data_IF_218663572059
#
_entry.id   IF_218663572059
#
_cell.length_a   1.000
_cell.length_b   1.000
_cell.length_c   1.000
_cell.angle_alpha   90.00
_cell.angle_beta   90.00
_cell.angle_gamma   90.00
#
_symmetry.space_group_name_H-M   'P 1'
#
loop_
_entity.id
_entity.type
_entity.pdbx_description
1 polymer ?
#
# COMPACT_ATOMS: atom_id res chain seq x y z
N UNK A 1 -17.03 -10.67 5.74
CA UNK A 1 -15.60 -10.37 6.04
C UNK A 1 -14.85 -9.16 5.20
N UNK A 2 -14.94 -8.46 5.66
CA UNK A 2 -13.64 -7.11 5.52
C UNK A 2 -12.10 -7.32 5.08
N UNK A 3 -11.91 -7.95 4.01
CA UNK A 3 -10.50 -8.15 4.16
C UNK A 3 -9.65 -7.14 4.79
N UNK A 4 -9.04 -7.15 5.85
CA UNK A 4 -8.27 -6.25 6.56
C UNK A 4 -6.72 -5.96 5.57
N UNK A 5 -6.41 -5.22 4.78
CA UNK A 5 -5.21 -5.26 3.99
C UNK A 5 -4.62 -4.30 4.50
N UNK A 6 -3.27 -4.32 4.52
CA UNK A 6 -2.58 -2.73 4.50
C UNK A 6 -1.98 -2.60 3.32
N UNK A 7 -1.83 -1.41 3.10
CA UNK A 7 -1.10 -0.68 1.61
C UNK A 7 -0.33 0.08 1.75
N UNK A 8 1.18 -0.03 1.21
CA UNK A 8 2.12 1.07 1.14
C UNK A 8 2.02 1.35 -0.16
N UNK A 9 1.83 2.69 -0.16
CA UNK A 9 1.83 3.29 -1.05
C UNK A 9 3.00 4.71 -1.80
N UNK A 10 3.87 5.02 -2.50
CA UNK A 10 4.70 5.59 -2.78
C UNK A 10 3.59 6.87 -3.34
N UNK A 11 4.35 7.80 -2.68
CA UNK A 11 3.80 9.34 -2.80
C UNK A 11 4.42 9.83 -3.92
N UNK A 12 4.03 10.58 -4.54
CA UNK A 12 4.33 11.23 -5.64
C UNK A 12 5.33 12.57 -5.18
N UNK A 13 5.20 13.13 -4.51
CA UNK A 13 5.78 14.23 -3.86
C UNK A 13 6.88 13.73 -2.71
N UNK A 14 7.80 12.33 -3.24
CA UNK A 14 8.83 11.36 -2.35
C UNK A 14 7.93 10.83 -0.95
N UNK A 15 8.68 9.73 -1.21
CA UNK A 15 8.48 9.30 0.63
C UNK A 15 7.30 8.00 0.42
N UNK A 16 6.61 7.35 1.36
CA UNK A 16 5.80 6.05 1.65
C UNK A 16 4.90 6.14 2.69
N UNK A 17 4.10 6.10 2.39
CA UNK A 17 2.96 6.07 3.30
C UNK A 17 1.25 4.79 3.46
N UNK A 18 2.07 3.94 4.63
CA UNK A 18 1.55 2.99 4.79
C UNK A 18 -0.44 3.02 5.58
N UNK A 19 -1.21 2.40 4.79
CA UNK A 19 -2.81 2.44 5.20
C UNK A 19 -3.77 1.50 5.22
N UNK A 20 -4.63 1.12 6.02
CA UNK A 20 -5.11 0.23 6.07
C UNK A 20 -6.50 0.15 5.71
N UNK A 21 -6.63 -0.41 4.58
CA UNK A 21 -7.73 -0.54 3.73
C UNK A 21 -9.19 -0.49 4.03
N UNK A 22 -9.27 -0.54 5.14
CA UNK A 22 -10.75 0.40 5.85
C UNK A 22 -10.51 1.98 6.66
N UNK A 23 -9.46 2.41 6.52
CA UNK A 23 -8.81 3.12 7.23
C UNK A 23 -8.98 4.25 6.07
N UNK A 24 -9.40 5.53 6.60
CA UNK A 24 -9.13 7.00 5.75
C UNK A 24 -7.76 7.40 6.25
N UNK A 25 -7.60 6.92 7.07
CA UNK A 25 -6.23 7.12 7.46
C UNK A 25 -5.26 6.79 7.24
N UNK A 26 -3.64 7.45 6.98
CA UNK A 26 -2.49 6.44 6.69
C UNK A 26 -2.30 6.73 7.98
N UNK A 27 -1.51 5.51 8.09
CA UNK A 27 -1.08 5.12 9.72
C UNK A 27 -0.07 5.78 10.19
N UNK A 28 1.14 5.64 8.94
CA UNK A 28 2.54 6.24 8.96
C UNK A 28 3.22 6.87 7.62
N UNK A 29 3.85 7.96 7.38
CA UNK A 29 4.87 8.44 6.89
C UNK A 29 6.11 7.72 6.76
N UNK A 30 6.65 7.35 5.83
CA UNK A 30 8.13 7.30 6.31
C UNK A 30 8.75 7.68 4.83
N UNK A 31 10.49 8.02 4.71
CA UNK A 31 10.92 8.93 3.70
C UNK A 31 11.28 7.82 2.43
N UNK A 32 11.86 6.17 3.72
CA UNK A 32 12.40 5.57 2.31
C UNK A 32 11.28 4.47 2.13
N UNK A 33 11.11 3.18 1.23
CA UNK A 33 10.28 2.18 0.79
C UNK A 33 10.68 1.28 1.92
N UNK A 34 11.92 0.85 2.08
CA UNK A 34 12.35 0.11 3.21
C UNK A 34 11.79 -0.06 4.70
N UNK A 35 11.73 1.52 5.11
CA UNK A 35 11.23 1.88 6.03
C UNK A 35 9.84 1.22 6.54
N UNK A 36 9.19 1.67 5.21
CA UNK A 36 7.59 1.42 4.66
C UNK A 36 7.01 -0.22 4.64
N UNK A 37 8.13 -1.09 4.07
CA UNK A 37 7.92 -2.03 3.93
C UNK A 37 8.09 -3.28 5.67
N UNK A 38 9.12 -2.70 6.08
CA UNK A 38 9.53 -3.59 7.43
C UNK A 38 8.17 -2.96 8.21
N UNK A 39 7.64 -1.94 8.44
CA UNK A 39 6.62 -1.23 9.30
C UNK A 39 5.57 -2.37 8.82
N UNK A 40 5.50 -2.31 7.40
CA UNK A 40 3.81 -2.46 7.05
C UNK A 40 3.86 -4.10 6.78
N UNK A 41 5.10 -5.25 6.33
CA UNK A 41 5.56 -6.48 6.98
C UNK A 41 5.02 -6.70 9.05
N UNK A 42 5.29 -6.13 9.46
CA UNK A 42 5.01 -6.32 11.11
C UNK A 42 3.86 -6.06 11.65
N UNK A 43 3.41 -5.11 10.72
CA UNK A 43 1.73 -4.64 11.01
C UNK A 43 1.15 -5.61 10.74
N UNK A 44 1.52 -6.31 9.66
CA UNK A 44 0.20 -7.21 8.36
C UNK A 44 0.49 -8.09 9.69
N UNK A 45 1.52 -8.72 9.98
CA UNK A 45 1.96 -9.94 10.72
C UNK A 45 1.47 -10.24 12.53
N UNK A 46 1.35 -8.62 12.85
CA UNK A 46 0.87 -8.17 14.08
C UNK A 46 -0.28 -9.05 14.22
N UNK A 47 -1.40 -7.84 12.85
CA UNK A 47 -2.75 -8.12 12.41
C UNK A 47 -3.20 -9.16 12.06
N UNK A 48 -2.32 -9.94 12.13
CA UNK A 48 -3.19 -11.66 10.67
C UNK A 48 -3.58 -10.93 9.69
N UNK A 49 -3.45 -9.99 8.95
CA UNK A 49 -3.73 -8.89 7.82
C UNK A 49 -2.79 -9.56 6.38
N UNK A 50 -3.35 -9.13 5.15
CA UNK A 50 -2.68 -8.95 4.14
C UNK A 50 -1.29 -8.04 3.55
N UNK A 51 -0.22 -7.76 3.94
CA UNK A 51 0.32 -6.74 3.04
C UNK A 51 0.21 -6.72 1.69
N UNK A 52 -0.13 -5.21 0.84
CA UNK A 52 0.08 -4.92 -0.17
C UNK A 52 0.88 -4.10 -0.74
N UNK A 53 2.07 -3.91 -0.87
CA UNK A 53 2.87 -3.19 -1.56
C UNK A 53 3.10 -2.79 -3.02
N UNK A 54 2.17 -1.11 -2.93
CA UNK A 54 2.37 -0.69 -4.58
C UNK A 54 3.80 -0.17 -4.42
N UNK A 55 4.50 -1.22 -5.58
CA UNK A 55 5.68 -0.56 -6.41
C UNK A 55 5.10 0.84 -6.90
N UNK A 56 6.26 1.61 -7.11
CA UNK A 56 5.94 2.71 -8.16
C UNK A 56 6.40 2.63 -9.23
N UNK A 57 5.38 1.89 -9.80
CA UNK A 57 4.48 1.59 -11.44
C UNK A 57 4.79 2.52 -12.23
N UNK A 58 5.76 3.23 -13.17
CA UNK A 58 5.15 4.36 -13.70
C UNK A 58 5.34 4.03 -15.03
N UNK A 59 3.97 2.95 -15.18
CA UNK A 59 3.15 2.23 -16.64
C UNK A 59 1.76 2.28 -16.35
N UNK A 60 1.35 3.06 -16.96
CA UNK A 60 -0.51 2.69 -17.20
C UNK A 60 -0.23 0.97 -17.86
N UNK A 61 -1.22 0.21 -17.73
CA UNK A 61 -1.43 -0.45 -18.67
C UNK A 61 -2.15 -0.02 -19.87
N UNK A 62 -1.45 0.22 -21.20
CA UNK A 62 -1.87 0.59 -22.01
C UNK A 62 -3.17 -0.47 -22.32
N UNK A 63 -3.85 -0.01 -23.07
CA UNK A 63 -5.72 -1.35 -23.40
C UNK A 63 -5.98 -1.76 -22.01
N UNK A 64 -7.35 -1.62 -21.69
CA UNK A 64 -8.66 -1.75 -22.59
C UNK A 64 -9.01 -3.26 -22.99
N UNK A 65 -9.95 -3.28 -22.33
CA UNK A 65 -11.18 -4.48 -22.61
C UNK A 65 -12.09 -4.31 -21.52
N UNK A 66 -13.23 -3.39 -22.24
CA UNK A 66 -14.61 -3.55 -21.88
C UNK A 66 -15.36 -4.75 -21.34
N UNK A 67 -16.20 -3.94 -20.04
CA UNK A 67 -17.41 -4.20 -19.52
C UNK A 67 -18.59 -4.31 -20.91
N UNK A 68 -19.07 -5.27 -21.26
CA UNK A 68 -20.35 -5.26 -22.01
C UNK A 68 -20.83 -6.74 -21.77
#
# INVERSE_FOLDING_TARGET
MNRSKHHVIPNAKGGWSVKRGSSQRANRHFATKKAAETYGRQVSFNQKTRLVVHRQHKTPPASSSDQE
#
